data_IF_229871090552
#
_entry.id   IF_229871090552
#
_cell.length_a   1.000
_cell.length_b   1.000
_cell.length_c   1.000
_cell.angle_alpha   90.00
_cell.angle_beta   90.00
_cell.angle_gamma   90.00
#
_symmetry.space_group_name_H-M   'P 1'
#
loop_
_entity.id
_entity.type
_entity.pdbx_description
1 polymer ?
#
# COMPACT_ATOMS: atom_id res chain seq x y z
N UNK A 1 -13.67 15.67 -31.82
CA UNK A 1 -12.37 16.33 -30.20
C UNK A 1 -13.56 16.78 -29.69
N UNK A 2 -14.13 15.83 -28.90
CA UNK A 2 -13.93 15.86 -26.99
C UNK A 2 -14.08 14.13 -26.43
N UNK A 3 -12.80 13.19 -26.29
CA UNK A 3 -12.74 12.33 -25.51
C UNK A 3 -12.51 12.81 -23.98
N UNK A 4 -14.10 12.56 -23.56
CA UNK A 4 -14.20 12.93 -22.19
C UNK A 4 -14.37 11.54 -21.14
N UNK A 5 -13.40 11.31 -21.18
CA UNK A 5 -12.31 10.28 -20.20
C UNK A 5 -13.41 9.81 -18.92
N UNK A 6 -13.92 8.82 -18.73
CA UNK A 6 -14.61 8.40 -17.35
C UNK A 6 -13.86 7.51 -16.67
N UNK A 7 -13.76 8.39 -15.20
CA UNK A 7 -13.32 8.13 -14.37
C UNK A 7 -13.15 6.60 -13.58
N UNK A 8 -12.75 5.96 -13.07
CA UNK A 8 -12.66 4.87 -12.61
C UNK A 8 -13.21 4.41 -11.33
N UNK A 9 -13.63 5.37 -10.52
CA UNK A 9 -13.42 6.04 -8.89
C UNK A 9 -15.18 6.89 -8.62
N UNK A 10 -16.23 7.07 -10.09
CA UNK A 10 -17.49 7.59 -9.96
C UNK A 10 -18.37 6.78 -10.15
N UNK A 11 -18.90 5.74 -9.03
CA UNK A 11 -20.04 5.28 -8.85
C UNK A 11 -20.45 4.12 -7.86
N UNK A 12 -20.26 4.55 -6.59
CA UNK A 12 -20.68 3.66 -5.67
C UNK A 12 -21.96 3.94 -4.72
N UNK A 13 -22.53 2.80 -5.75
CA UNK A 13 -23.63 2.14 -5.27
C UNK A 13 -24.11 0.92 -4.15
N UNK A 14 -24.10 1.27 -3.08
CA UNK A 14 -24.39 0.13 -1.98
C UNK A 14 -25.72 0.08 -1.35
N UNK A 15 -26.03 -1.51 -1.82
CA UNK A 15 -26.74 -2.41 -1.25
C UNK A 15 -26.99 -3.26 -0.19
N UNK A 16 -27.87 -2.95 0.79
CA UNK A 16 -27.31 -4.18 2.14
C UNK A 16 -28.05 -5.74 1.37
N UNK A 17 -27.21 -6.57 1.98
CA UNK A 17 -27.62 -8.23 2.26
C UNK A 17 -28.47 -8.60 3.07
N UNK A 18 -29.64 -8.75 2.84
CA UNK A 18 -30.32 -10.02 4.12
C UNK A 18 -30.17 -11.06 3.54
N UNK A 19 -29.21 -12.09 4.89
CA UNK A 19 -29.07 -13.32 4.96
C UNK A 19 -30.97 -14.11 4.99
N UNK A 20 -31.51 -15.17 4.39
CA UNK A 20 -32.10 -15.59 4.81
C UNK A 20 -31.71 -17.16 4.49
N UNK A 21 -32.43 -17.69 5.85
CA UNK A 21 -31.75 -18.84 6.00
C UNK A 21 -33.07 -20.26 5.96
N UNK A 22 -32.45 -20.94 4.36
CA UNK A 22 -32.65 -21.90 4.07
C UNK A 22 -31.86 -22.91 3.75
N UNK A 23 -30.94 -23.62 4.85
CA UNK A 23 -30.32 -24.99 4.09
C UNK A 23 -30.95 -26.42 4.31
N UNK A 24 -31.61 -26.07 3.13
CA UNK A 24 -32.35 -27.90 2.76
C UNK A 24 -30.63 -29.12 2.87
N UNK A 25 -31.01 -29.71 3.73
CA UNK A 25 -29.89 -31.15 3.76
C UNK A 25 -29.60 -31.75 2.76
N UNK A 26 -28.43 -31.73 2.43
CA UNK A 26 -28.00 -32.37 1.03
C UNK A 26 -27.46 -34.06 1.35
N UNK A 27 -28.01 -35.20 1.05
CA UNK A 27 -27.23 -36.77 0.89
C UNK A 27 -26.59 -37.11 -0.42
N UNK A 28 -25.60 -37.40 0.23
CA UNK A 28 -24.46 -37.51 -0.83
C UNK A 28 -24.53 -38.81 -1.02
N UNK A 29 -24.94 -39.16 -2.15
CA UNK A 29 -25.04 -40.61 -2.82
C UNK A 29 -23.23 -40.56 -3.64
N UNK A 30 -22.42 -41.60 -3.16
CA UNK A 30 -21.45 -41.61 -4.29
C UNK A 30 -21.97 -42.89 -5.14
N UNK A 31 -21.66 -42.53 -6.57
CA UNK A 31 -21.99 -43.87 -7.47
C UNK A 31 -20.29 -43.58 -8.89
N UNK A 32 -19.98 -44.53 -9.20
CA UNK A 32 -18.58 -44.34 -10.01
C UNK A 32 -19.41 -44.56 -11.52
N UNK A 33 -18.57 -43.20 -12.02
CA UNK A 33 -17.64 -43.52 -13.19
C UNK A 33 -16.90 -42.11 -13.68
N UNK A 34 -15.39 -42.13 -13.54
CA UNK A 34 -15.01 -40.77 -14.43
C UNK A 34 -14.99 -41.14 -15.79
N UNK A 35 -16.10 -40.56 -16.48
CA UNK A 35 -15.57 -40.03 -17.90
C UNK A 35 -14.92 -38.67 -17.50
N UNK A 36 -13.63 -38.85 -17.78
CA UNK A 36 -12.52 -37.38 -18.30
C UNK A 36 -12.80 -36.51 -19.05
N UNK A 37 -13.65 -35.55 -19.09
CA UNK A 37 -13.82 -34.70 -19.36
C UNK A 37 -12.03 -33.88 -19.86
N UNK A 38 -11.95 -33.78 -20.82
CA UNK A 38 -10.73 -33.02 -21.04
C UNK A 38 -11.06 -31.55 -20.69
N UNK A 39 -10.61 -31.16 -19.70
CA UNK A 39 -10.60 -29.90 -19.84
C UNK A 39 -10.06 -28.85 -20.55
N UNK A 40 -10.73 -28.31 -21.46
CA UNK A 40 -9.95 -27.24 -22.02
C UNK A 40 -9.41 -26.36 -21.02
N UNK A 41 -7.75 -26.29 -20.50
CA UNK A 41 -7.77 -25.53 -19.82
C UNK A 41 -8.09 -23.92 -20.68
N UNK A 42 -9.11 -23.11 -19.54
CA UNK A 42 -8.55 -21.83 -20.05
C UNK A 42 -7.80 -21.53 -19.17
N UNK A 43 -6.95 -20.48 -19.49
CA UNK A 43 -6.07 -20.12 -19.01
C UNK A 43 -6.01 -19.29 -17.75
N UNK A 44 -5.37 -20.79 -16.81
CA UNK A 44 -5.26 -20.37 -15.32
C UNK A 44 -5.34 -18.47 -14.74
N UNK A 45 -6.54 -18.36 -14.63
CA UNK A 45 -6.30 -16.90 -13.96
C UNK A 45 -5.04 -16.93 -12.42
N UNK A 46 -3.47 -15.48 -13.03
CA UNK A 46 -2.75 -15.54 -12.55
C UNK A 46 -3.17 -15.24 -10.79
N UNK A 47 -2.53 -16.47 -9.81
CA UNK A 47 -2.93 -16.01 -8.63
C UNK A 47 -2.71 -15.12 -7.81
N UNK A 48 -4.06 -14.30 -7.04
CA UNK A 48 -4.20 -13.11 -6.34
C UNK A 48 -3.19 -12.63 -5.90
N UNK A 49 -3.30 -10.81 -5.96
CA UNK A 49 -2.15 -10.01 -5.82
C UNK A 49 -2.94 -10.19 -4.15
N UNK A 50 -1.90 -9.59 -2.70
CA UNK A 50 -1.92 -8.98 -1.79
C UNK A 50 -1.27 -7.55 -1.79
N UNK A 51 -2.03 -7.19 -1.65
CA UNK A 51 -1.57 -5.62 -1.68
C UNK A 51 -1.74 -5.20 -0.32
N UNK A 52 -0.40 -3.98 0.61
CA UNK A 52 -0.32 -3.42 1.76
C UNK A 52 -0.18 -2.01 1.55
N UNK A 53 -1.24 -1.72 1.97
CA UNK A 53 -0.59 0.26 1.50
C UNK A 53 -0.61 0.67 2.63
N UNK A 54 1.07 1.44 3.45
CA UNK A 54 1.21 1.87 4.35
C UNK A 54 1.75 3.26 4.19
N UNK A 55 1.96 4.40 5.79
CA UNK A 55 2.41 5.47 5.73
C UNK A 55 4.16 4.65 5.34
N UNK A 56 4.77 5.74 5.08
CA UNK A 56 6.38 5.52 5.42
C UNK A 56 6.98 5.41 6.76
N UNK A 57 7.83 4.44 7.06
CA UNK A 57 8.50 4.50 8.55
C UNK A 57 9.57 5.39 8.11
N UNK A 58 10.60 5.36 9.57
CA UNK A 58 11.50 6.18 9.75
C UNK A 58 12.44 5.52 8.62
N UNK A 59 12.38 4.17 8.39
CA UNK A 59 13.61 3.30 8.15
C UNK A 59 13.35 3.45 6.59
N UNK A 60 12.30 3.49 6.13
CA UNK A 60 11.74 3.52 4.26
C UNK A 60 12.22 5.47 4.22
N UNK A 61 12.05 6.20 5.11
CA UNK A 61 12.18 7.28 4.92
C UNK A 61 14.05 7.44 4.46
N UNK A 62 14.67 6.41 5.83
CA UNK A 62 16.32 6.88 5.37
C UNK A 62 16.75 6.08 3.60
N UNK A 63 15.42 4.78 3.48
CA UNK A 63 16.26 4.29 2.28
C UNK A 63 15.81 5.11 0.98
N UNK A 64 14.94 5.93 1.02
CA UNK A 64 14.52 6.94 0.28
C UNK A 64 15.93 8.22 -0.03
N UNK A 65 16.06 8.33 1.16
CA UNK A 65 17.07 9.47 1.01
C UNK A 65 18.63 8.74 0.79
N UNK A 66 18.89 8.20 1.22
CA UNK A 66 19.98 7.03 0.76
C UNK A 66 19.78 6.93 -1.06
N UNK A 67 18.53 6.30 -1.65
CA UNK A 67 18.52 6.62 -3.05
C UNK A 67 18.57 7.49 -3.74
N UNK A 68 17.64 8.95 -3.24
CA UNK A 68 18.06 10.12 -3.60
C UNK A 68 19.49 10.91 -3.53
N UNK A 69 20.04 10.62 -2.75
CA UNK A 69 21.92 11.16 -2.48
C UNK A 69 22.31 10.09 -3.20
N UNK A 70 22.57 9.17 -3.61
CA UNK A 70 23.33 8.51 -5.00
C UNK A 70 22.70 8.70 -5.92
N UNK A 71 21.49 8.75 -6.44
CA UNK A 71 21.48 9.16 -7.50
C UNK A 71 21.76 10.69 -7.46
N UNK A 72 21.82 11.44 -6.82
CA UNK A 72 22.28 12.92 -6.79
C UNK A 72 24.06 12.48 -7.01
N UNK A 73 24.65 11.71 -6.83
CA UNK A 73 26.21 11.55 -7.09
C UNK A 73 26.88 12.02 -5.54
N UNK A 74 26.09 11.63 -4.60
CA UNK A 74 26.57 11.67 -3.10
C UNK A 74 26.28 9.93 -2.73
N UNK A 75 27.58 9.31 -3.09
CA UNK A 75 27.40 7.85 -2.55
C UNK A 75 27.12 7.53 -1.19
N UNK A 76 25.61 6.88 -0.71
CA UNK A 76 24.80 7.05 0.47
C UNK A 76 25.95 5.31 1.07
N UNK A 77 26.01 4.69 -0.03
CA UNK A 77 25.75 3.11 -0.09
C UNK A 77 24.65 2.27 -0.53
N UNK A 78 24.07 1.23 0.00
CA UNK A 78 22.97 0.56 0.26
C UNK A 78 21.98 1.14 0.63
N UNK A 79 20.69 1.40 0.02
CA UNK A 79 19.19 2.26 0.57
C UNK A 79 19.13 1.09 1.47
N UNK A 80 19.35 0.65 2.54
CA UNK A 80 18.85 -0.09 3.63
C UNK A 80 17.88 -0.11 4.85
N UNK A 81 18.33 1.79 4.96
CA UNK A 81 17.46 2.65 5.53
C UNK A 81 18.56 2.91 7.06
N UNK A 82 19.72 2.30 7.70
CA UNK A 82 20.60 2.44 8.16
C UNK A 82 21.31 3.65 8.07
N UNK A 83 21.47 4.57 8.52
CA UNK A 83 22.48 5.85 9.05
C UNK A 83 23.75 5.07 8.70
N UNK A 84 24.29 4.80 8.46
CA UNK A 84 25.92 4.44 8.30
C UNK A 84 26.90 5.10 7.79
N UNK A 85 28.60 5.37 8.09
CA UNK A 85 29.33 5.77 7.67
C UNK A 85 29.47 6.20 6.31
N UNK A 86 28.80 5.53 5.11
CA UNK A 86 28.67 6.30 4.06
C UNK A 86 27.27 7.06 3.64
N UNK A 87 26.37 6.52 4.64
CA UNK A 87 25.31 7.39 4.37
C UNK A 87 25.48 9.01 5.01
N UNK A 88 25.85 8.63 6.79
CA UNK A 88 26.68 10.01 7.20
C UNK A 88 27.47 11.36 6.04
N UNK A 89 28.34 10.44 5.63
CA UNK A 89 29.32 11.37 5.08
C UNK A 89 28.45 12.06 4.04
N UNK A 90 27.93 11.30 3.05
CA UNK A 90 27.28 11.40 1.79
C UNK A 90 25.80 12.37 1.76
N UNK A 91 25.48 12.71 3.21
CA UNK A 91 24.12 13.64 3.73
C UNK A 91 25.50 14.92 4.04
N UNK A 92 26.61 14.88 4.86
CA UNK A 92 27.28 15.99 5.04
C UNK A 92 28.02 16.71 4.08
N UNK A 93 28.79 15.73 2.97
CA UNK A 93 28.52 16.19 1.56
C UNK A 93 27.62 16.88 0.99
N UNK A 94 26.38 16.72 0.89
CA UNK A 94 25.44 17.20 -0.21
C UNK A 94 25.08 18.57 1.05
N UNK A 95 24.86 18.00 2.26
CA UNK A 95 24.52 19.78 2.85
C UNK A 95 25.75 20.57 3.33
N UNK A 96 27.48 20.20 3.01
CA UNK A 96 27.74 20.99 2.36
C UNK A 96 27.66 21.65 0.87
N UNK A 97 27.66 21.00 0.17
CA UNK A 97 27.16 21.41 -1.16
C UNK A 97 26.27 22.58 -1.48
N UNK A 98 25.19 22.63 -0.56
CA UNK A 98 24.02 23.41 -0.65
C UNK A 98 23.93 24.51 0.44
N UNK A 99 25.45 24.37 1.27
CA UNK A 99 26.06 25.82 2.17
C UNK A 99 24.98 25.68 3.45
N UNK A 100 24.52 24.12 3.62
CA UNK A 100 23.45 23.68 5.15
C UNK A 100 24.39 23.35 6.28
N UNK A 101 24.26 23.64 7.55
CA UNK A 101 24.69 23.46 8.47
C UNK A 101 24.71 21.92 8.81
N UNK A 102 25.96 21.11 8.81
CA UNK A 102 26.54 19.63 9.29
C UNK A 102 26.15 19.60 10.51
N UNK A 103 26.39 20.46 11.34
CA UNK A 103 26.11 19.76 12.75
C UNK A 103 24.93 19.76 13.38
N UNK A 104 24.24 19.13 14.47
CA UNK A 104 23.14 18.91 15.05
C UNK A 104 22.49 18.01 13.93
N UNK A 105 20.84 17.74 14.24
CA UNK A 105 20.39 16.62 13.52
C UNK A 105 21.01 16.43 12.24
N UNK A 106 20.83 14.54 11.68
CA UNK A 106 21.30 14.23 10.59
C UNK A 106 20.27 14.70 9.69
N UNK A 107 18.95 14.84 9.83
CA UNK A 107 18.01 14.60 8.90
C UNK A 107 16.90 16.17 9.31
N UNK A 108 17.52 17.19 9.20
CA UNK A 108 16.29 18.47 9.20
C UNK A 108 15.68 18.60 7.84
N UNK A 109 14.50 19.29 8.40
CA UNK A 109 13.49 19.44 7.30
C UNK A 109 14.05 20.32 5.78
N UNK A 110 15.19 21.58 6.27
CA UNK A 110 16.19 22.29 5.40
C UNK A 110 16.17 21.25 5.19
N UNK A 111 17.75 20.08 5.14
CA UNK A 111 17.91 19.10 4.31
C UNK A 111 17.61 18.30 3.34
N UNK A 112 16.28 18.00 3.94
CA UNK A 112 15.37 16.79 3.33
C UNK A 112 14.95 17.70 2.00
N UNK A 113 14.32 19.24 2.22
CA UNK A 113 13.57 19.90 1.50
C UNK A 113 14.38 19.94 0.23
N UNK A 114 15.93 20.72 0.53
CA UNK A 114 16.44 20.92 -0.41
C UNK A 114 17.49 19.60 -1.25
N UNK A 115 17.66 18.49 -0.74
CA UNK A 115 17.91 17.57 -1.66
C UNK A 115 16.49 17.04 -2.60
N UNK A 116 15.19 16.74 -1.96
CA UNK A 116 14.22 16.46 -3.02
C UNK A 116 14.05 17.39 -4.15
N UNK A 117 14.23 18.52 -3.67
CA UNK A 117 14.14 19.64 -4.79
C UNK A 117 15.65 19.56 -5.39
N UNK A 118 16.85 19.40 -5.43
CA UNK A 118 17.79 18.70 -6.08
C UNK A 118 17.48 17.70 -6.98
N UNK A 119 16.58 17.07 -6.56
CA UNK A 119 16.32 15.70 -7.67
C UNK A 119 15.32 15.62 -8.22
N UNK A 120 14.39 17.03 -8.47
CA UNK A 120 13.49 17.28 -9.75
C UNK A 120 11.56 16.64 -8.63
N UNK A 121 12.07 16.30 -7.12
CA UNK A 121 10.55 16.47 -6.41
C UNK A 121 10.37 17.03 -5.52
N UNK A 122 9.10 17.58 -5.41
CA UNK A 122 8.87 18.32 -4.42
C UNK A 122 8.77 18.05 -2.97
N UNK A 123 8.55 16.43 -2.54
CA UNK A 123 8.57 16.38 -1.21
C UNK A 123 9.14 14.98 -1.19
N UNK A 124 9.53 14.50 0.20
CA UNK A 124 9.70 12.84 0.77
C UNK A 124 8.23 11.83 0.28
N UNK A 125 8.27 10.87 -0.74
CA UNK A 125 7.50 9.81 -0.31
C UNK A 125 6.34 9.83 0.89
N UNK A 126 5.23 10.12 1.07
CA UNK A 126 4.67 9.74 2.27
C UNK A 126 3.84 8.57 2.33
N UNK A 127 3.94 7.16 1.43
CA UNK A 127 3.30 6.29 1.66
C UNK A 127 3.96 5.30 0.92
N UNK A 128 3.89 3.63 0.90
CA UNK A 128 4.14 2.81 -0.05
C UNK A 128 3.18 1.68 0.02
N UNK A 129 3.17 1.05 -1.32
CA UNK A 129 2.70 -0.21 -1.37
C UNK A 129 3.72 -1.18 -1.90
N UNK A 130 3.29 -2.45 -0.88
CA UNK A 130 3.83 -3.74 -0.72
C UNK A 130 3.10 -4.63 -1.59
N UNK A 131 3.87 -5.36 -2.38
CA UNK A 131 2.54 -6.37 -3.41
C UNK A 131 3.58 -7.71 -3.16
N UNK A 132 2.58 -8.69 -2.57
CA UNK A 132 3.30 -10.17 -2.81
C UNK A 132 2.01 -10.36 -3.46
N UNK A 133 2.95 -12.03 -3.63
CA UNK A 133 1.79 -13.41 -4.79
C UNK A 133 2.55 -14.47 -4.56
N UNK A 134 1.48 -15.54 -4.56
CA UNK A 134 1.65 -16.82 -3.88
C UNK A 134 2.54 -16.33 -2.31
N UNK A 135 2.50 -15.75 -1.73
CA UNK A 135 2.83 -15.60 -0.36
C UNK A 135 4.56 -15.40 -0.16
N UNK A 136 5.17 -14.28 -2.07
CA UNK A 136 6.10 -14.35 -2.08
C UNK A 136 6.21 -12.63 -2.19
N UNK A 137 7.07 -11.90 -1.79
CA UNK A 137 7.27 -10.41 -2.07
C UNK A 137 7.62 -10.41 -3.56
N UNK A 138 6.37 -9.24 -4.30
CA UNK A 138 6.42 -9.39 -5.87
C UNK A 138 7.45 -7.79 -6.36
N UNK A 139 7.10 -7.26 -5.22
CA UNK A 139 7.68 -5.88 -5.32
C UNK A 139 7.29 -4.70 -4.27
N UNK A 140 8.16 -3.49 -4.12
CA UNK A 140 7.50 -2.51 -3.35
C UNK A 140 7.50 -1.16 -4.28
N UNK A 141 7.25 -0.11 -4.00
CA UNK A 141 6.86 1.15 -4.21
C UNK A 141 6.46 2.11 -3.40
N UNK A 142 7.28 3.74 -3.45
CA UNK A 142 6.91 4.53 -2.62
C UNK A 142 5.87 5.27 -3.77
N UNK A 143 4.99 5.87 -2.83
CA UNK A 143 3.31 6.47 -2.63
C UNK A 143 3.19 7.42 -2.38
N UNK A 144 2.25 8.37 -3.03
CA UNK A 144 1.84 9.78 -1.87
C UNK A 144 0.15 9.14 -1.26
N UNK A 145 0.08 10.17 0.00
CA UNK A 145 -1.26 10.08 0.60
C UNK A 145 -1.19 11.62 1.50
N UNK A 146 -2.33 11.81 0.65
CA UNK A 146 -2.76 13.01 0.51
C UNK A 146 -3.43 13.99 2.17
N UNK A 147 -2.91 14.89 2.67
CA UNK A 147 -3.46 15.11 3.73
C UNK A 147 -2.98 14.19 4.64
N UNK A 148 -1.30 14.39 5.01
CA UNK A 148 -0.77 12.75 5.63
C UNK A 148 -0.72 13.14 7.07
N UNK A 149 -1.33 14.17 7.60
CA UNK A 149 -1.75 14.70 8.72
C UNK A 149 -2.98 13.86 9.34
N UNK A 150 -4.28 13.27 8.72
CA UNK A 150 -5.22 12.53 8.80
C UNK A 150 -4.92 11.49 8.61
N UNK A 151 -5.45 10.41 9.57
CA UNK A 151 -5.24 8.75 9.46
C UNK A 151 -5.80 8.11 8.22
N UNK A 152 -5.50 7.29 7.95
CA UNK A 152 -5.72 6.12 6.95
C UNK A 152 -7.07 5.40 7.43
N UNK A 153 -6.96 4.86 8.49
CA UNK A 153 -7.85 4.28 9.17
C UNK A 153 -7.47 2.61 9.06
N UNK A 154 -8.20 1.81 9.06
CA UNK A 154 -7.84 0.15 8.52
C UNK A 154 -9.25 -0.52 7.95
N UNK A 155 -8.66 -0.57 6.71
CA UNK A 155 -9.80 -0.97 5.28
C UNK A 155 -8.88 -1.99 4.26
N UNK A 156 -10.28 -3.26 4.41
CA UNK A 156 -10.16 -4.10 3.54
C UNK A 156 -10.72 -4.35 2.26
N UNK A 157 -10.00 -4.48 1.20
CA UNK A 157 -10.90 -4.46 -0.18
C UNK A 157 -10.35 -6.08 -0.67
N UNK A 158 -11.27 -6.44 -1.66
CA UNK A 158 -11.19 -7.91 -2.23
C UNK A 158 -11.95 -7.27 -3.67
N UNK A 159 -11.21 -7.69 -4.45
CA UNK A 159 -11.41 -7.56 -5.93
C UNK A 159 -12.54 -9.03 -6.10
N UNK A 160 -14.15 -8.87 -6.25
CA UNK A 160 -14.66 -10.06 -6.91
C UNK A 160 -14.57 -10.63 -7.47
N UNK A 161 -14.75 -9.80 -8.81
CA UNK A 161 -14.64 -9.82 -10.64
C UNK A 161 -13.63 -8.78 -10.71
N UNK A 162 -13.07 -9.43 -11.88
CA UNK A 162 -11.99 -8.40 -12.70
C UNK A 162 -12.10 -8.75 -14.19
N UNK A 163 -12.05 -7.60 -14.90
CA UNK A 163 -12.40 -7.49 -16.64
C UNK A 163 -11.24 -7.13 -16.73
N UNK A 164 -9.98 -7.54 -17.11
CA UNK A 164 -8.60 -7.01 -17.86
C UNK A 164 -8.95 -6.51 -19.07
N UNK A 165 -10.01 -7.02 -20.08
CA UNK A 165 -9.96 -6.53 -21.36
C UNK A 165 -10.84 -4.72 -21.43
N UNK A 166 -12.00 -4.70 -20.53
CA UNK A 166 -12.42 -3.90 -20.04
C UNK A 166 -11.93 -2.51 -19.50
N UNK A 167 -11.06 -3.03 -18.25
CA UNK A 167 -9.93 -2.57 -17.66
C UNK A 167 -10.97 -2.49 -16.03
N UNK A 168 -11.94 -3.31 -15.62
CA UNK A 168 -12.80 -2.62 -14.87
C UNK A 168 -12.55 -4.00 -13.16
N UNK A 169 -12.80 -3.75 -12.64
CA UNK A 169 -12.83 -4.40 -11.47
C UNK A 169 -14.19 -3.95 -10.32
N UNK A 170 -14.85 -5.25 -9.88
CA UNK A 170 -16.02 -4.80 -8.98
C UNK A 170 -15.10 -5.41 -7.69
N UNK A 171 -15.31 -4.79 -6.52
CA UNK A 171 -14.65 -4.41 -4.95
C UNK A 171 -15.88 -4.49 -3.72
N UNK A 172 -15.27 -5.40 -2.99
CA UNK A 172 -15.71 -5.31 -1.53
C UNK A 172 -14.98 -4.91 -0.94
N UNK A 173 -15.52 -4.14 -0.07
CA UNK A 173 -14.80 -3.75 1.15
C UNK A 173 -15.23 -2.80 2.35
N UNK A 174 -14.71 -3.55 3.47
CA UNK A 174 -14.82 -2.97 4.85
C UNK A 174 -13.67 -2.35 5.30
N UNK A 175 -14.37 -1.65 6.47
CA UNK A 175 -13.47 -0.86 7.26
C UNK A 175 -13.60 -1.39 8.91
N UNK A 176 -12.76 -1.36 9.19
CA UNK A 176 -12.12 -2.30 10.91
C UNK A 176 -12.03 -1.28 11.86
N UNK A 177 -12.16 -1.48 12.92
CA UNK A 177 -11.78 -0.97 14.18
C UNK A 177 -10.28 -0.50 13.93
N UNK A 178 -9.97 1.58 13.76
CA UNK A 178 -8.55 1.74 13.62
C UNK A 178 -7.79 2.03 15.09
N UNK A 179 -6.82 1.01 15.57
CA UNK A 179 -6.37 1.46 17.04
C UNK A 179 -4.75 2.11 16.64
N UNK A 180 -4.85 3.45 16.96
CA UNK A 180 -3.75 4.33 16.87
C UNK A 180 -2.75 4.45 17.88
N UNK A 181 -2.37 4.04 18.42
CA UNK A 181 -1.43 4.41 19.59
C UNK A 181 -0.95 5.97 19.61
N UNK A 182 -0.58 6.64 20.92
CA UNK A 182 -0.34 8.13 20.88
C UNK A 182 0.79 8.31 20.78
N UNK A 183 2.11 7.05 20.63
CA UNK A 183 3.25 7.43 20.00
C UNK A 183 3.46 6.83 18.75
N UNK A 184 2.39 6.52 18.33
CA UNK A 184 2.36 6.24 16.92
C UNK A 184 2.03 7.70 16.15
N UNK A 185 1.09 7.96 16.60
CA UNK A 185 0.43 9.33 16.05
C UNK A 185 1.10 10.41 16.23
N UNK A 186 2.36 10.41 17.38
CA UNK A 186 3.08 10.95 16.94
C UNK A 186 4.54 11.21 16.33
N UNK A 187 5.06 9.50 16.08
CA UNK A 187 5.85 9.24 15.20
C UNK A 187 5.14 9.79 13.88
N UNK A 188 3.80 9.44 13.05
CA UNK A 188 3.70 9.67 12.15
C UNK A 188 3.46 11.13 11.47
N UNK A 189 2.71 11.63 12.35
CA UNK A 189 2.67 13.31 12.17
C UNK A 189 1.15 13.67 12.19
N UNK A 190 0.40 12.21 12.83
CA UNK A 190 -1.31 12.43 12.76
C UNK A 190 -1.82 13.09 13.59
N UNK A 191 -2.41 13.97 13.43
CA UNK A 191 -3.35 14.94 14.04
C UNK A 191 -4.79 14.53 14.06
N UNK A 192 -5.37 14.53 12.84
CA UNK A 192 -6.54 13.75 13.18
C UNK A 192 -6.80 12.51 12.77
N UNK A 193 -7.38 11.53 14.13
CA UNK A 193 -7.26 10.42 14.53
C UNK A 193 -8.51 9.35 13.80
N UNK A 194 -9.51 10.35 13.23
CA UNK A 194 -10.56 10.16 13.07
C UNK A 194 -10.29 9.64 10.60
N UNK A 195 -10.58 8.24 10.66
CA UNK A 195 -10.56 8.09 8.85
C UNK A 195 -11.25 9.14 8.57
N UNK A 196 -10.77 9.76 7.01
CA UNK A 196 -11.67 10.72 6.46
C UNK A 196 -13.22 9.87 6.18
N UNK A 197 -14.31 11.02 5.46
CA UNK A 197 -15.19 10.30 4.85
C UNK A 197 -16.66 9.64 5.33
N UNK A 198 -16.16 10.02 6.87
CA UNK A 198 -17.74 9.39 7.81
C UNK A 198 -17.92 8.04 7.22
N UNK A 199 -19.13 7.91 6.94
CA UNK A 199 -20.76 6.79 6.17
C UNK A 199 -19.45 6.05 4.52
N UNK A 200 -19.03 6.98 4.14
CA UNK A 200 -17.58 6.38 3.23
C UNK A 200 -16.73 6.64 3.15
N UNK A 201 -16.14 6.03 4.10
CA UNK A 201 -14.63 6.20 4.56
C UNK A 201 -13.57 5.06 3.27
N UNK A 202 -14.51 4.30 2.55
CA UNK A 202 -13.72 3.30 1.48
C UNK A 202 -13.34 4.37 0.34
N UNK A 203 -14.38 4.94 -0.23
CA UNK A 203 -13.77 6.06 -1.13
C UNK A 203 -13.15 6.93 -0.92
N UNK A 204 -13.19 7.93 0.32
CA UNK A 204 -12.52 8.45 1.22
C UNK A 204 -10.93 8.27 1.20
N UNK A 205 -10.65 6.94 1.66
CA UNK A 205 -9.32 6.83 1.71
C UNK A 205 -8.65 6.49 -0.02
N UNK A 206 -9.04 5.66 -0.69
CA UNK A 206 -8.51 5.53 -1.97
C UNK A 206 -8.63 7.01 -2.82
N UNK A 207 -9.02 8.08 -2.52
CA UNK A 207 -8.74 9.13 -2.81
C UNK A 207 -7.65 10.39 -2.26
N UNK A 208 -7.69 9.55 -1.73
CA UNK A 208 -5.88 9.82 -1.00
C UNK A 208 -4.71 8.99 -1.44
N UNK A 209 -4.81 8.07 -1.82
CA UNK A 209 -3.40 7.27 -2.42
C UNK A 209 -3.15 7.74 -3.97
N UNK A 210 -2.35 8.57 -3.85
CA UNK A 210 -1.39 8.63 -5.33
C UNK A 210 -0.35 7.82 -5.98
N UNK A 211 -1.03 7.12 -6.60
CA UNK A 211 0.06 6.07 -7.05
C UNK A 211 0.54 6.27 -8.16
N UNK A 212 1.96 5.96 -8.70
CA UNK A 212 2.36 6.34 -9.63
C UNK A 212 1.89 5.22 -10.67
N UNK A 213 1.78 5.82 -11.74
CA UNK A 213 1.17 5.38 -13.13
C UNK A 213 1.75 4.21 -13.38
N UNK A 214 2.73 3.69 -12.92
CA UNK A 214 3.99 2.78 -13.86
C UNK A 214 3.63 1.55 -12.89
N UNK A 215 3.60 1.75 -11.61
CA UNK A 215 3.34 1.08 -10.27
C UNK A 215 1.68 0.93 -10.19
N UNK A 216 0.33 1.47 -11.06
CA UNK A 216 -0.82 1.46 -11.06
C UNK A 216 -0.67 0.15 -12.54
N UNK A 217 -0.04 0.33 -13.31
CA UNK A 217 -0.51 -0.26 -14.62
C UNK A 217 0.35 -2.14 -14.04
N UNK A 218 1.63 -1.29 -13.52
CA UNK A 218 2.10 -2.91 -13.28
C UNK A 218 1.13 -3.67 -12.02
N UNK A 219 0.36 -3.31 -11.36
CA UNK A 219 -0.70 -3.78 -10.06
C UNK A 219 -1.58 -4.49 -11.12
N UNK A 220 -2.27 -3.32 -12.22
CA UNK A 220 -3.66 -3.75 -13.18
C UNK A 220 -3.70 -5.07 -13.96
N UNK A 221 -1.95 -4.91 -14.72
CA UNK A 221 -1.71 -6.42 -15.61
C UNK A 221 -1.41 -7.56 -14.88
N UNK A 222 -1.13 -7.57 -13.06
CA UNK A 222 -1.38 -9.13 -12.72
C UNK A 222 -2.39 -9.21 -11.83
N UNK A 223 -3.35 -8.03 -11.51
CA UNK A 223 -5.05 -7.78 -10.66
C UNK A 223 -5.70 -9.40 -11.59
N UNK A 224 -6.01 -10.35 -10.39
CA UNK A 224 -7.45 -11.23 -10.63
C UNK A 224 -8.14 -11.19 -9.54
N UNK A 225 -9.13 -11.79 -10.09
CA UNK A 225 -10.50 -12.32 -8.66
C UNK A 225 -9.78 -12.81 -7.76
N UNK A 226 -9.66 -12.23 -6.24
CA UNK A 226 -9.87 -12.64 -5.49
C UNK A 226 -8.49 -11.96 -4.67
N UNK A 227 -8.00 -10.82 -5.39
CA UNK A 227 -6.91 -10.10 -5.19
C UNK A 227 -7.17 -8.93 -4.10
N UNK A 228 -6.57 -8.64 -3.02
CA UNK A 228 -7.22 -8.26 -1.72
C UNK A 228 -5.82 -6.24 -2.03
N UNK A 229 -6.58 -5.78 -1.23
CA UNK A 229 -5.66 -4.17 -0.99
C UNK A 229 -6.06 -4.41 0.53
N UNK A 230 -4.96 -4.07 1.30
CA UNK A 230 -4.96 -3.70 2.94
C UNK A 230 -4.96 -2.47 3.12
N UNK A 231 -5.50 -1.27 3.31
CA UNK A 231 -5.08 0.20 3.48
C UNK A 231 -4.78 0.29 5.25
N UNK A 232 -3.38 0.71 6.05
CA UNK A 232 -3.79 1.03 7.28
C UNK A 232 -2.71 1.61 8.09
N UNK A 233 -2.42 2.87 8.97
CA UNK A 233 -1.87 3.21 8.92
C UNK A 233 -0.27 2.96 9.97
N UNK A 234 -0.15 1.79 9.85
CA UNK A 234 0.53 1.28 10.19
C UNK A 234 0.87 -0.22 9.61
N UNK A 235 1.98 -0.18 9.55
CA UNK A 235 2.38 -1.89 9.10
C UNK A 235 3.10 -2.48 10.05
N UNK A 236 2.43 -4.29 10.46
CA UNK A 236 2.62 -5.05 11.42
C UNK A 236 3.91 -6.01 10.60
N UNK A 237 4.85 -5.72 9.99
CA UNK A 237 5.79 -6.05 9.18
C UNK A 237 6.22 -7.22 9.87
N UNK A 238 6.19 -7.21 11.30
CA UNK A 238 7.15 -8.31 11.72
C UNK A 238 6.50 -9.91 12.16
N UNK A 239 4.99 -9.58 11.32
CA UNK A 239 4.34 -11.03 11.23
C UNK A 239 4.35 -12.33 10.18
N UNK A 240 4.56 -11.16 9.23
CA UNK A 240 4.71 -11.67 7.84
C UNK A 240 5.93 -12.94 7.54
N UNK A 241 5.91 -13.66 7.99
CA UNK A 241 7.20 -15.02 7.84
C UNK A 241 6.80 -15.30 6.33
N UNK A 242 7.84 -16.41 6.25
CA UNK A 242 7.91 -16.92 4.30
C UNK A 242 6.41 -17.66 3.87
N UNK A 243 5.56 -17.95 4.98
CA UNK A 243 4.22 -18.38 4.90
C UNK A 243 2.83 -17.48 5.29
N UNK A 244 2.97 -17.15 5.07
CA UNK A 244 1.76 -15.26 5.42
C UNK A 244 1.71 -14.22 4.87
N UNK A 245 0.76 -14.18 4.15
CA UNK A 245 0.07 -12.91 3.56
C UNK A 245 0.30 -11.47 4.57
N UNK A 246 -0.05 -10.51 4.01
CA UNK A 246 -0.28 -9.11 5.09
C UNK A 246 -1.14 -9.34 6.27
N UNK A 247 -0.77 -9.74 7.58
CA UNK A 247 -1.31 -9.40 8.74
C UNK A 247 -1.68 -8.07 9.08
N UNK A 248 -2.88 -7.61 9.79
CA UNK A 248 -3.21 -6.72 9.63
C UNK A 248 -3.72 -6.68 11.78
N UNK A 249 -2.92 -6.46 11.95
CA UNK A 249 -3.88 -6.36 14.10
C UNK A 249 -4.45 -5.01 14.37
N UNK A 250 -5.86 -5.29 14.87
CA UNK A 250 -6.64 -4.07 14.56
C UNK A 250 -7.12 -4.26 16.17
N UNK A 251 -6.57 -4.69 17.00
CA UNK A 251 -6.72 -4.86 18.57
C UNK A 251 -5.46 -5.37 19.13
N UNK A 252 -5.36 -5.24 19.95
CA UNK A 252 -4.04 -5.84 20.82
C UNK A 252 -4.75 -6.94 21.65
N UNK A 253 -3.67 -7.90 21.53
CA UNK A 253 -4.50 -8.83 22.88
C UNK A 253 -4.09 -8.44 24.01
N UNK A 254 -4.88 -9.41 24.93
CA UNK A 254 -4.78 -8.87 26.51
C UNK A 254 -3.79 -9.34 26.65
N UNK A 255 -3.10 -8.37 27.41
CA UNK A 255 -1.74 -7.90 28.27
C UNK A 255 -1.63 -8.77 29.35
#
# INVERSE_FOLDING_TARGET
DADDGKLLLSDVELRPASFDAALGAVEVAVNEKAQAIKSTAKAREPSPLRILITRRGERERVMDIQTVLTRLGFDAGSADGYAGEMTISAINGFKRWKGLKTSGPLLTDAFVAALYASAGEDHPPTGQIMVRQDFKPLFEAAIDIKDPEVALGTHFFEAVSVDRAAGTAEWNGVTLDNHLPAAARKRLGITVTDAPGGFDQLSAVLSRLDIPQDTRARIEQELSSGSSITVSDLSHQMETGTGTDFITVTKEGPV
#
